data_IF_760660978011
#
_entry.id   IF_760660978011
#
_cell.length_a   1.000
_cell.length_b   1.000
_cell.length_c   1.000
_cell.angle_alpha   90.00
_cell.angle_beta   90.00
_cell.angle_gamma   90.00
#
_symmetry.space_group_name_H-M   'P 1'
#
loop_
_entity.id
_entity.type
_entity.pdbx_description
1 polymer ?
#
# COMPACT_ATOMS: atom_id res chain seq x y z
N UNK A 1 -17.20 13.65 -25.54
CA UNK A 1 -16.92 14.32 -24.28
C UNK A 1 -18.43 13.90 -23.41
N UNK A 2 -19.05 12.46 -23.47
CA UNK A 2 -19.59 11.62 -22.85
C UNK A 2 -18.59 10.91 -22.16
N UNK A 3 -18.03 10.09 -22.95
CA UNK A 3 -16.70 9.37 -22.46
C UNK A 3 -16.23 9.96 -21.59
N UNK A 4 -15.43 11.26 -21.51
CA UNK A 4 -14.71 11.72 -20.55
C UNK A 4 -15.26 11.94 -19.14
N UNK A 5 -16.79 12.25 -19.68
CA UNK A 5 -17.46 12.60 -18.42
C UNK A 5 -17.84 11.14 -17.25
N UNK A 6 -18.25 10.06 -18.16
CA UNK A 6 -18.07 9.05 -17.20
C UNK A 6 -16.70 8.25 -16.86
N UNK A 7 -15.40 8.78 -17.58
CA UNK A 7 -14.42 8.27 -16.98
C UNK A 7 -13.95 8.94 -15.87
N UNK A 8 -14.36 10.22 -15.57
CA UNK A 8 -14.08 11.10 -14.80
C UNK A 8 -14.90 10.86 -13.39
N UNK A 9 -16.32 10.25 -13.76
CA UNK A 9 -16.92 9.51 -12.55
C UNK A 9 -17.12 8.75 -12.25
N UNK A 10 -16.28 7.77 -12.85
CA UNK A 10 -15.83 6.21 -12.68
C UNK A 10 -14.23 6.80 -11.70
N UNK A 11 -13.58 7.35 -11.73
CA UNK A 11 -11.86 7.80 -11.41
C UNK A 11 -12.73 8.49 -10.04
N UNK A 12 -13.48 9.05 -9.90
CA UNK A 12 -14.11 9.65 -8.84
C UNK A 12 -14.52 9.18 -8.10
N UNK A 13 -15.34 8.29 -8.39
CA UNK A 13 -15.67 6.42 -7.39
C UNK A 13 -14.59 5.72 -7.09
N UNK A 14 -13.59 5.63 -7.55
CA UNK A 14 -12.82 4.97 -7.52
C UNK A 14 -11.97 5.04 -6.29
N UNK A 15 -11.48 6.78 -6.30
CA UNK A 15 -10.45 7.44 -5.58
C UNK A 15 -11.40 7.61 -3.92
N UNK A 16 -12.87 7.60 -4.38
CA UNK A 16 -13.90 7.53 -3.11
C UNK A 16 -13.21 6.30 -2.50
N UNK A 17 -13.82 5.14 -3.21
CA UNK A 17 -13.70 4.16 -2.29
C UNK A 17 -12.52 3.62 -1.79
N UNK A 18 -10.91 4.00 -2.64
CA UNK A 18 -9.59 3.71 -2.00
C UNK A 18 -9.45 4.38 -0.74
N UNK A 19 -9.90 5.93 -0.46
CA UNK A 19 -9.73 6.51 0.61
C UNK A 19 -10.62 6.36 1.77
N UNK A 20 -11.74 5.81 1.55
CA UNK A 20 -12.96 5.16 2.62
C UNK A 20 -12.68 3.91 2.94
N UNK A 21 -12.28 3.11 2.12
CA UNK A 21 -11.77 1.41 2.23
C UNK A 21 -10.44 1.01 2.68
N UNK A 22 -9.49 1.47 1.46
CA UNK A 22 -8.42 0.98 1.66
C UNK A 22 -7.15 1.59 1.97
N UNK A 23 -7.36 3.01 2.20
CA UNK A 23 -6.29 3.97 2.78
C UNK A 23 -6.37 3.19 4.46
N UNK A 24 -7.76 3.03 5.04
CA UNK A 24 -8.01 2.75 6.82
C UNK A 24 -7.19 1.27 6.89
N UNK A 25 -6.93 0.23 6.07
CA UNK A 25 -6.62 -0.43 5.94
C UNK A 25 -4.82 -0.56 5.55
N UNK A 26 -4.94 0.19 4.89
CA UNK A 26 -3.11 0.21 4.72
C UNK A 26 -2.31 0.95 6.05
N UNK A 27 -2.98 1.99 6.12
CA UNK A 27 -2.80 2.16 7.75
C UNK A 27 -2.72 1.71 8.95
N UNK A 28 -3.84 0.29 9.15
CA UNK A 28 -3.67 -0.41 10.03
C UNK A 28 -2.23 -1.78 9.97
N UNK A 29 -2.15 -1.85 8.48
CA UNK A 29 -1.24 -2.80 8.17
C UNK A 29 0.60 -2.08 8.90
N UNK A 30 0.42 -0.62 8.46
CA UNK A 30 1.26 0.20 8.79
C UNK A 30 1.91 0.14 10.17
N UNK A 31 0.84 0.05 11.12
CA UNK A 31 0.98 -0.50 12.38
C UNK A 31 1.50 -1.30 12.88
N UNK A 32 1.18 -2.78 11.77
CA UNK A 32 1.67 -3.68 12.30
C UNK A 32 3.30 -3.56 12.03
N UNK A 33 3.38 -3.28 10.76
CA UNK A 33 5.58 -2.70 10.76
C UNK A 33 5.85 -2.13 11.19
N UNK A 34 4.85 -1.05 12.39
CA UNK A 34 5.43 -0.42 12.98
C UNK A 34 6.18 -0.65 14.71
N UNK A 35 5.01 -1.78 14.78
CA UNK A 35 5.60 -2.89 15.91
C UNK A 35 6.79 -3.87 15.70
N UNK A 36 7.58 -4.01 14.69
CA UNK A 36 8.64 -4.63 14.28
C UNK A 36 7.78 -6.32 14.06
N UNK A 37 6.17 -6.68 13.87
CA UNK A 37 5.51 -7.29 13.82
C UNK A 37 6.13 -8.10 12.25
N UNK A 38 5.54 -9.34 12.03
CA UNK A 38 5.05 -9.40 10.20
C UNK A 38 3.89 -9.65 10.02
N UNK A 39 4.04 -8.90 8.38
CA UNK A 39 2.39 -8.70 7.47
C UNK A 39 1.97 -10.67 7.30
N UNK A 40 0.66 -11.36 7.94
CA UNK A 40 -0.14 -11.94 6.98
C UNK A 40 0.46 -11.87 5.52
N UNK A 41 -0.08 -13.27 5.45
CA UNK A 41 -0.58 -13.58 4.08
C UNK A 41 -1.76 -12.46 3.24
N UNK A 42 -2.32 -12.59 4.02
CA UNK A 42 -3.57 -12.01 3.46
C UNK A 42 -3.61 -10.20 3.50
N UNK A 43 -2.43 -9.56 4.45
CA UNK A 43 -1.79 -8.64 4.66
C UNK A 43 -1.37 -8.04 3.17
N UNK A 44 -0.14 -9.59 2.89
CA UNK A 44 0.71 -9.03 1.85
C UNK A 44 -0.07 -8.96 0.05
N UNK A 45 -0.94 -10.35 0.28
CA UNK A 45 -1.84 -10.05 -1.18
C UNK A 45 -3.13 -8.69 -1.24
N UNK A 46 -3.39 -8.08 -0.15
CA UNK A 46 -4.16 -6.94 -0.08
C UNK A 46 -2.98 -5.62 -1.04
N UNK A 47 -1.34 -5.75 -0.31
CA UNK A 47 -0.90 -4.84 -0.60
C UNK A 47 -0.45 -4.82 -2.15
N UNK A 48 -0.44 -6.59 -2.14
CA UNK A 48 0.16 -6.59 -4.25
C UNK A 48 -1.17 -5.88 -4.95
N UNK A 49 -2.32 -6.10 -4.69
CA UNK A 49 -3.45 -5.90 -5.22
C UNK A 49 -3.65 -4.40 -5.38
N UNK A 50 -3.19 -3.34 -4.03
CA UNK A 50 -3.07 -2.54 -3.96
C UNK A 50 -1.83 -1.63 -5.06
N UNK A 51 -0.86 -2.51 -4.97
CA UNK A 51 0.55 -1.99 -5.92
C UNK A 51 -0.61 -1.83 -7.09
N UNK A 52 -1.11 -3.11 -7.51
CA UNK A 52 -2.04 -3.19 -8.87
C UNK A 52 -2.76 -2.38 -9.44
N UNK A 53 -3.46 -1.80 -8.70
CA UNK A 53 -4.43 -0.98 -8.79
C UNK A 53 -4.00 0.06 -8.95
N UNK A 54 -3.02 0.68 -7.81
CA UNK A 54 -2.38 2.27 -8.53
C UNK A 54 -1.80 2.11 -9.29
N UNK A 55 -0.66 1.48 -10.20
CA UNK A 55 -0.05 1.42 -11.41
C UNK A 55 -0.68 1.59 -12.46
N UNK A 56 -2.22 0.62 -12.57
CA UNK A 56 -2.89 0.74 -12.84
C UNK A 56 -4.11 1.89 -13.37
N UNK A 57 -4.07 2.75 -12.52
CA UNK A 57 -4.56 4.56 -12.63
C UNK A 57 -3.35 5.61 -12.68
N UNK A 58 -2.30 5.18 -12.78
CA UNK A 58 -1.56 6.26 -12.31
C UNK A 58 -1.47 7.30 -13.77
N UNK A 59 -1.57 6.89 -15.29
CA UNK A 59 -1.78 7.51 -16.16
C UNK A 59 -3.22 8.41 -16.08
N UNK A 60 -4.47 7.72 -15.70
CA UNK A 60 -5.41 8.76 -14.96
C UNK A 60 -5.27 9.80 -14.31
N UNK A 61 -4.38 9.75 -12.80
CA UNK A 61 -4.07 10.46 -11.60
C UNK A 61 -3.28 11.78 -12.61
N UNK A 62 -2.47 10.81 -13.41
CA UNK A 62 -1.32 12.64 -13.96
C UNK A 62 -2.09 13.28 -14.78
N UNK A 63 -3.65 12.97 -15.33
CA UNK A 63 -4.36 14.11 -15.83
C UNK A 63 -4.74 14.45 -14.84
N UNK A 64 -5.08 14.30 -13.91
CA UNK A 64 -6.36 14.62 -12.84
C UNK A 64 -5.52 15.36 -11.65
N UNK A 65 -5.07 16.44 -11.37
CA UNK A 65 -4.55 17.31 -10.34
C UNK A 65 -5.16 16.75 -9.62
N UNK A 66 -6.37 17.17 -8.76
CA UNK A 66 -6.89 16.62 -7.72
C UNK A 66 -6.76 15.29 -7.27
N UNK A 67 -6.11 14.39 -8.13
CA UNK A 67 -5.72 13.09 -7.26
C UNK A 67 -4.63 12.82 -7.10
N UNK A 68 -3.68 13.54 -7.53
CA UNK A 68 -2.12 13.26 -7.28
C UNK A 68 -1.83 13.64 -6.04
N UNK A 69 -2.22 14.03 -4.94
CA UNK A 69 -1.43 13.99 -3.63
C UNK A 69 -2.09 12.48 -3.04
N UNK A 70 -3.41 12.42 -3.61
CA UNK A 70 -3.73 11.14 -2.70
C UNK A 70 -2.98 10.19 -3.40
N UNK A 71 -2.87 9.97 -4.13
CA UNK A 71 -2.16 8.79 -5.17
C UNK A 71 -0.35 9.22 -4.96
N UNK A 72 0.35 10.19 -4.75
CA UNK A 72 1.14 10.50 -4.14
C UNK A 72 1.70 9.88 -2.54
N UNK A 73 0.41 10.32 -1.44
CA UNK A 73 0.33 9.32 -0.19
C UNK A 73 0.58 8.13 0.09
N UNK A 74 -0.18 7.52 -0.70
CA UNK A 74 -0.20 6.06 -1.03
C UNK A 74 0.39 5.19 -1.60
N UNK A 75 1.25 5.89 -2.47
CA UNK A 75 2.61 5.49 -2.92
C UNK A 75 3.71 5.74 -1.87
N UNK A 76 4.05 6.39 -0.95
CA UNK A 76 4.87 7.06 0.30
C UNK A 76 4.47 5.66 0.75
N UNK A 77 3.17 5.61 1.06
CA UNK A 77 2.51 4.85 2.32
C UNK A 77 3.08 2.99 1.69
N UNK A 78 3.22 2.75 1.09
CA UNK A 78 3.18 1.27 0.25
C UNK A 78 4.54 1.53 0.16
N UNK A 79 5.01 2.54 0.07
CA UNK A 79 7.12 2.42 -0.04
C UNK A 79 7.49 2.15 1.53
N UNK A 80 7.08 3.34 2.43
CA UNK A 80 7.82 2.67 3.73
C UNK A 80 7.09 1.28 4.11
N UNK A 81 5.82 0.73 4.06
CA UNK A 81 5.34 -0.56 4.95
C UNK A 81 6.36 -1.38 3.92
N UNK A 82 6.35 -1.33 2.84
CA UNK A 82 7.30 -2.76 2.31
C UNK A 82 8.82 -2.35 2.90
N UNK A 83 9.57 -1.28 2.74
CA UNK A 83 10.76 -1.40 3.52
C UNK A 83 10.55 -1.77 5.02
N UNK A 84 9.69 -1.51 6.06
CA UNK A 84 9.79 -1.53 7.59
C UNK A 84 9.43 -3.39 7.53
N UNK A 85 8.50 -3.90 6.38
CA UNK A 85 8.24 -5.56 6.54
C UNK A 85 9.34 -6.05 6.11
N UNK A 86 10.15 -5.62 5.24
CA UNK A 86 11.58 -6.48 4.59
C UNK A 86 12.84 -6.33 6.08
N UNK A 87 12.53 -5.25 6.65
CA UNK A 87 13.62 -4.89 7.96
C UNK A 87 12.91 -6.26 8.82
N UNK A 88 11.71 -6.02 9.05
CA UNK A 88 11.02 -7.06 10.15
C UNK A 88 11.78 -8.05 9.97
N UNK A 89 11.49 -8.88 8.45
CA UNK A 89 11.52 -10.25 8.35
C UNK A 89 13.09 -10.35 8.95
N UNK A 90 13.79 -9.23 8.36
CA UNK A 90 15.55 -9.72 8.31
C UNK A 90 15.61 -10.20 10.25
N UNK A 91 15.16 -8.54 10.94
CA UNK A 91 15.50 -8.99 11.75
C UNK A 91 15.03 -9.94 12.99
N UNK A 92 14.02 -10.77 12.16
CA UNK A 92 13.45 -11.73 12.74
C UNK A 92 13.81 -12.76 12.40
N UNK A 93 14.83 -13.07 11.28
CA UNK A 93 15.93 -14.20 10.78
C UNK A 93 16.96 -14.12 11.37
N UNK A 94 17.42 -12.81 11.74
CA UNK A 94 18.68 -12.99 12.61
C UNK A 94 18.62 -12.77 13.63
N UNK A 95 17.95 -13.12 14.36
CA UNK A 95 17.32 -13.13 15.45
C UNK A 95 17.77 -14.70 15.97
N UNK A 96 16.59 -15.56 14.84
CA UNK A 96 16.78 -16.96 15.02
C UNK A 96 17.99 -17.72 14.71
N UNK A 97 18.46 -16.79 13.67
CA UNK A 97 20.42 -17.41 13.52
C UNK A 97 21.15 -17.40 14.74
N UNK A 98 20.91 -16.18 14.94
CA UNK A 98 21.77 -15.82 16.69
C UNK A 98 21.84 -16.91 17.67
N UNK A 99 19.99 -17.86 17.71
CA UNK A 99 19.66 -18.38 18.91
C UNK A 99 20.41 -19.57 17.75
N UNK A 100 20.15 -20.35 17.17
CA UNK A 100 20.81 -21.62 16.31
C UNK A 100 22.46 -21.36 16.78
N UNK A 101 23.05 -20.55 16.80
CA UNK A 101 24.37 -20.10 17.18
C UNK A 101 24.84 -20.38 18.30
N UNK A 102 23.92 -19.42 19.28
CA UNK A 102 24.10 -20.52 20.67
C UNK A 102 23.83 -21.61 21.31
N UNK A 103 23.47 -22.05 20.60
CA UNK A 103 22.54 -23.20 20.91
C UNK A 103 23.84 -24.36 20.81
#
# INVERSE_FOLDING_TARGET
>A
MYYSLERKGVLEVVMERFEKQRLPRILDIRQIVDRGELLSDLDIEFLEEVCRDTQQYKHFVDEHPQFQELYARVAHLYDEIATKALNNENNIRASSIRVDQSG
#
